data_IF_071220482443
#
_entry.id   IF_071220482443
#
_cell.length_a   1.000
_cell.length_b   1.000
_cell.length_c   1.000
_cell.angle_alpha   90.00
_cell.angle_beta   90.00
_cell.angle_gamma   90.00
#
_symmetry.space_group_name_H-M   'P 1'
#
loop_
_entity.id
_entity.type
_entity.pdbx_description
1 polymer ?
#
# COMPACT_ATOMS: atom_id res chain seq x y z
N UNK A 1 -9.51 22.95 16.60
CA UNK A 1 -9.74 22.66 15.30
C UNK A 1 -9.75 21.70 15.14
N UNK A 2 -10.79 21.18 14.30
CA UNK A 2 -11.19 19.82 13.95
C UNK A 2 -10.26 19.32 12.96
N UNK A 3 -9.13 17.38 13.42
CA UNK A 3 -8.31 17.23 12.54
C UNK A 3 -9.51 16.89 11.47
N UNK A 4 -8.30 16.46 10.19
CA UNK A 4 -8.75 16.07 9.46
C UNK A 4 -9.07 14.64 9.02
N UNK A 5 -10.14 14.35 8.46
CA UNK A 5 -10.91 12.51 8.42
C UNK A 5 -9.85 12.38 7.17
N UNK A 6 -10.15 10.52 7.49
CA UNK A 6 -8.93 9.93 6.30
C UNK A 6 -9.65 10.26 5.17
N UNK A 7 -10.57 10.38 4.59
CA UNK A 7 -11.09 10.66 3.60
C UNK A 7 -10.50 12.33 2.87
N UNK A 8 -10.13 13.09 4.17
CA UNK A 8 -10.25 14.32 3.19
C UNK A 8 -8.40 14.23 3.29
N UNK A 9 -7.91 13.63 4.40
CA UNK A 9 -6.10 13.47 3.61
C UNK A 9 -6.29 12.69 2.61
N UNK A 10 -7.03 11.48 1.90
CA UNK A 10 -7.31 11.26 1.15
C UNK A 10 -6.80 11.79 -0.60
N UNK A 11 -7.95 12.49 -0.23
CA UNK A 11 -8.02 13.45 -1.18
C UNK A 11 -7.06 14.65 -1.35
N UNK A 12 -6.13 15.18 0.05
CA UNK A 12 -5.48 15.92 -0.38
C UNK A 12 -3.80 15.37 -1.00
N UNK A 13 -3.81 16.11 -1.82
CA UNK A 13 -2.72 15.53 -3.03
C UNK A 13 -1.30 16.47 -2.94
N UNK A 14 -1.90 17.82 -2.05
CA UNK A 14 -1.03 18.75 -2.50
C UNK A 14 -0.22 18.65 -4.04
N UNK A 15 0.92 18.41 -4.28
CA UNK A 15 1.93 18.87 -5.14
C UNK A 15 1.91 17.31 -5.88
N UNK A 16 1.21 16.30 -5.21
CA UNK A 16 1.70 15.20 -5.46
C UNK A 16 1.35 14.44 -7.05
N UNK A 17 1.35 13.03 -7.75
CA UNK A 17 3.14 12.81 -7.33
C UNK A 17 3.66 13.55 -7.78
N UNK A 18 4.42 13.56 -7.61
CA UNK A 18 6.37 14.40 -7.89
C UNK A 18 7.31 13.03 -8.09
N UNK A 19 8.26 13.18 -8.51
CA UNK A 19 9.44 12.74 -9.01
C UNK A 19 10.34 13.52 -8.55
N UNK A 20 11.68 13.63 -7.36
CA UNK A 20 12.57 13.69 -6.64
C UNK A 20 13.68 13.32 -7.21
N UNK A 21 14.79 14.59 -7.47
CA UNK A 21 15.67 13.88 -7.82
C UNK A 21 17.02 13.86 -6.74
N UNK A 22 17.60 12.10 -6.96
CA UNK A 22 17.99 12.27 -5.51
C UNK A 22 20.00 12.16 -6.31
N UNK A 23 19.93 12.66 -7.02
CA UNK A 23 21.84 12.88 -8.19
C UNK A 23 22.61 13.26 -6.95
N UNK A 24 21.90 14.23 -6.23
CA UNK A 24 22.81 15.08 -5.74
C UNK A 24 23.18 14.20 -4.26
N UNK A 25 22.94 13.26 -3.91
CA UNK A 25 23.01 12.26 -2.88
C UNK A 25 23.16 10.77 -3.18
N UNK A 26 24.73 10.70 -3.25
CA UNK A 26 24.90 8.89 -3.70
C UNK A 26 24.71 7.75 -3.02
N UNK A 27 24.53 8.34 -2.00
CA UNK A 27 23.75 7.28 -0.74
C UNK A 27 22.31 6.84 -0.95
N UNK A 28 21.58 8.05 -1.37
CA UNK A 28 20.10 7.63 -1.74
C UNK A 28 19.69 7.49 -3.06
N UNK A 29 20.65 7.50 -3.81
CA UNK A 29 20.82 6.84 -5.08
C UNK A 29 21.46 5.31 -5.46
N UNK A 30 22.04 4.40 -4.65
CA UNK A 30 23.24 3.77 -4.29
C UNK A 30 21.24 2.87 -3.86
N UNK A 31 21.04 3.68 -2.45
CA UNK A 31 19.99 2.49 -1.59
C UNK A 31 18.16 2.35 -2.36
N UNK A 32 17.84 3.64 -3.16
CA UNK A 32 16.52 3.29 -4.58
C UNK A 32 17.22 2.81 -5.85
N UNK A 33 18.01 2.57 -6.15
CA UNK A 33 18.59 1.58 -7.04
C UNK A 33 18.82 3.12 -8.73
N UNK A 34 18.90 4.13 -7.86
CA UNK A 34 18.90 5.10 -9.15
C UNK A 34 18.31 7.04 -8.43
N UNK A 35 18.47 7.88 -9.25
CA UNK A 35 18.21 9.21 -8.74
C UNK A 35 16.79 9.83 -8.86
N UNK A 36 15.80 9.11 -9.64
CA UNK A 36 14.52 9.57 -10.16
C UNK A 36 13.70 8.42 -8.50
N UNK A 37 12.97 9.21 -7.79
CA UNK A 37 12.24 8.54 -6.50
C UNK A 37 11.02 9.40 -6.80
N UNK A 38 10.07 8.56 -7.22
CA UNK A 38 8.23 8.61 -7.38
C UNK A 38 8.01 8.96 -5.71
N UNK A 39 7.35 10.09 -5.30
CA UNK A 39 6.57 10.31 -4.21
C UNK A 39 5.33 10.31 -4.92
N UNK A 40 4.39 9.11 -4.71
CA UNK A 40 2.62 9.09 -5.21
C UNK A 40 2.15 10.07 -4.24
N UNK A 41 0.84 9.65 -5.41
CA UNK A 41 -0.34 10.59 -4.26
C UNK A 41 -1.22 9.28 -3.39
N UNK A 42 -1.81 9.46 -2.40
CA UNK A 42 -2.81 8.95 -2.17
C UNK A 42 -3.45 7.92 -2.97
N UNK A 43 -4.35 8.91 -3.32
CA UNK A 43 -5.36 8.21 -4.32
C UNK A 43 -4.48 7.45 -5.39
N UNK A 44 -3.46 7.73 -5.84
CA UNK A 44 -2.97 6.26 -6.97
C UNK A 44 -2.71 5.43 -5.90
N UNK A 45 -2.51 4.77 -4.61
CA UNK A 45 -2.68 3.88 -3.48
C UNK A 45 -4.22 2.94 -3.46
N UNK A 46 -5.07 4.35 -3.48
CA UNK A 46 -6.55 3.66 -3.10
C UNK A 46 -7.06 3.21 -4.32
N UNK A 47 -6.40 3.44 -5.65
CA UNK A 47 -6.50 3.25 -7.06
C UNK A 47 -6.68 1.27 -6.91
N UNK A 48 -5.25 0.96 -7.14
CA UNK A 48 -4.27 0.54 -6.81
C UNK A 48 -5.37 -0.59 -6.25
N UNK A 49 -5.44 -0.35 -4.67
CA UNK A 49 -5.93 -1.80 -3.38
C UNK A 49 -7.19 -2.09 -4.00
N UNK A 50 -8.05 -0.46 -4.50
CA UNK A 50 -9.42 -1.66 -4.82
C UNK A 50 -9.76 -2.07 -6.10
N UNK A 51 -8.52 -2.53 -6.42
CA UNK A 51 -8.79 -3.24 -7.99
C UNK A 51 -8.29 -5.23 -7.67
N UNK A 52 -8.07 -5.38 -5.64
CA UNK A 52 -7.93 -6.69 -5.71
C UNK A 52 -9.09 -7.16 -5.46
N UNK A 53 -8.85 -8.88 -6.44
CA UNK A 53 -10.51 -9.09 -6.02
C UNK A 53 -10.34 -9.84 -4.70
N UNK A 54 -11.86 -10.47 -4.61
CA UNK A 54 -11.68 -11.38 -3.05
C UNK A 54 -10.67 -12.89 -3.34
N UNK A 55 -10.42 -13.12 -2.77
CA UNK A 55 -9.66 -14.08 -2.73
C UNK A 55 -7.45 -14.13 -3.13
N UNK A 56 -7.58 -12.92 -3.17
CA UNK A 56 -6.63 -12.36 -3.62
C UNK A 56 -5.37 -11.48 -2.42
N UNK A 57 -4.93 -11.09 -2.74
CA UNK A 57 -3.73 -10.09 -1.75
C UNK A 57 -2.83 -9.79 -3.07
N UNK A 58 -2.35 -8.12 -2.02
CA UNK A 58 -1.00 -7.92 -2.70
C UNK A 58 -0.32 -6.80 -1.77
N UNK A 59 1.06 -6.74 -2.15
CA UNK A 59 1.84 -6.04 -0.86
C UNK A 59 2.08 -5.07 -1.04
N UNK A 60 2.71 -4.10 0.04
CA UNK A 60 2.77 -2.90 -0.68
C UNK A 60 4.11 -2.69 -1.62
N UNK A 61 5.13 -3.35 -1.42
CA UNK A 61 6.57 -3.09 -2.49
C UNK A 61 6.20 -3.36 -3.94
N UNK A 62 4.93 -4.34 -3.79
CA UNK A 62 4.46 -4.70 -5.42
C UNK A 62 3.74 -3.39 -6.18
N UNK A 63 3.06 -2.68 -5.08
CA UNK A 63 2.59 -1.50 -5.19
C UNK A 63 3.27 -0.82 -5.84
N UNK A 64 4.46 -0.31 -4.75
CA UNK A 64 5.61 0.90 -5.17
C UNK A 64 6.40 0.80 -6.60
N UNK A 65 6.51 -0.76 -6.94
CA UNK A 65 7.57 -1.10 -8.46
C UNK A 65 6.64 -0.47 -8.72
N UNK A 66 5.36 -0.85 -9.42
CA UNK A 66 4.06 -0.67 -10.49
C UNK A 66 4.28 0.60 -10.65
N UNK A 67 4.19 1.46 -9.49
CA UNK A 67 3.89 3.30 -9.67
C UNK A 67 5.26 3.51 -10.22
N UNK A 68 6.44 2.83 -9.71
CA UNK A 68 7.49 3.23 -10.14
C UNK A 68 7.53 3.47 -11.66
N UNK A 69 7.35 2.02 -12.09
CA UNK A 69 7.40 1.72 -13.51
C UNK A 69 6.60 2.27 -14.18
N UNK A 70 5.05 2.60 -13.89
CA UNK A 70 4.23 3.93 -14.84
C UNK A 70 4.93 5.20 -14.81
N UNK A 71 5.36 5.13 -13.79
CA UNK A 71 6.18 6.91 -13.55
C UNK A 71 7.31 6.66 -14.26
N UNK A 72 7.97 5.84 -14.80
CA UNK A 72 9.23 6.26 -15.37
C UNK A 72 10.46 6.56 -14.22
N UNK A 73 9.95 6.16 -13.39
CA UNK A 73 11.09 6.47 -12.10
C UNK A 73 11.84 5.26 -11.67
N UNK A 74 12.51 5.55 -10.73
CA UNK A 74 13.90 4.08 -10.34
C UNK A 74 13.29 3.75 -9.28
N UNK A 75 12.22 4.00 -8.00
CA UNK A 75 11.91 3.37 -6.57
C UNK A 75 10.37 4.68 -6.55
N UNK A 76 9.76 3.99 -5.67
CA UNK A 76 8.84 4.71 -5.21
C UNK A 76 8.62 4.78 -3.92
N UNK A 77 8.90 6.06 -2.82
CA UNK A 77 9.13 6.13 -1.91
C UNK A 77 8.62 5.22 -0.64
N UNK A 78 9.07 4.40 -0.39
CA UNK A 78 9.02 3.23 0.93
C UNK A 78 8.09 4.43 1.99
N UNK A 79 8.52 5.57 2.59
CA UNK A 79 8.15 5.83 3.58
C UNK A 79 6.78 6.59 3.37
N UNK A 80 6.24 7.51 2.24
CA UNK A 80 4.97 7.87 1.72
C UNK A 80 3.80 6.63 1.29
N UNK A 81 4.48 5.26 0.54
CA UNK A 81 3.80 4.42 0.82
C UNK A 81 3.20 3.92 1.67
N UNK A 82 3.96 3.62 3.48
CA UNK A 82 3.10 3.06 4.26
C UNK A 82 2.46 4.19 4.39
N UNK A 83 2.89 5.09 4.64
CA UNK A 83 1.50 6.01 5.43
C UNK A 83 0.10 6.38 4.33
N UNK A 84 0.19 6.25 2.99
CA UNK A 84 -0.96 6.50 2.32
C UNK A 84 -1.51 5.04 2.11
N UNK A 85 -1.00 4.21 2.22
CA UNK A 85 -2.04 2.92 2.62
C UNK A 85 -2.61 2.34 3.51
N UNK A 86 -2.07 3.24 4.91
CA UNK A 86 -2.81 2.99 5.63
C UNK A 86 -4.30 4.54 5.86
N UNK A 87 -3.92 5.64 5.42
CA UNK A 87 -4.93 6.84 4.92
C UNK A 87 -5.72 5.86 4.11
N UNK A 88 -5.81 5.42 2.96
CA UNK A 88 -6.35 4.68 2.48
C UNK A 88 -7.40 3.41 2.64
N UNK A 89 -6.73 2.39 3.88
CA UNK A 89 -7.38 1.60 4.56
C UNK A 89 -8.59 2.84 5.60
N UNK A 90 -8.00 3.25 6.55
CA UNK A 90 -9.09 4.13 7.48
C UNK A 90 -10.17 4.62 6.42
N UNK A 91 -9.89 5.22 5.42
CA UNK A 91 -10.49 5.99 4.77
C UNK A 91 -11.61 5.15 4.02
N UNK A 92 -11.43 3.84 3.88
CA UNK A 92 -12.05 2.91 3.75
C UNK A 92 -13.23 2.98 4.89
N UNK A 93 -12.93 2.87 5.56
CA UNK A 93 -13.55 2.87 7.10
C UNK A 93 -14.66 3.60 7.20
N UNK A 94 -14.00 4.77 7.19
CA UNK A 94 -15.00 5.71 7.03
C UNK A 94 -16.04 5.93 6.59
N UNK A 95 -16.08 5.08 4.99
CA UNK A 95 -16.92 5.56 4.01
C UNK A 95 -18.08 3.88 4.16
N UNK A 96 -19.42 4.20 4.60
CA UNK A 96 -20.00 2.95 5.13
C UNK A 96 -20.20 1.92 3.81
N UNK A 97 -20.53 2.95 2.59
CA UNK A 97 -20.85 1.97 1.43
C UNK A 97 -19.90 1.53 0.50
N UNK A 98 -18.77 2.54 0.04
CA UNK A 98 -17.74 2.54 -0.63
C UNK A 98 -16.85 1.86 -0.46
N UNK A 99 -16.55 0.50 0.17
CA UNK A 99 -15.45 0.59 0.91
C UNK A 99 -14.41 -0.56 -0.17
N UNK A 100 -13.11 0.36 -0.03
CA UNK A 100 -12.01 -0.43 -0.96
C UNK A 100 -11.74 -1.76 -0.01
N UNK A 101 -11.56 -2.75 -0.63
CA UNK A 101 -10.82 -3.90 0.07
C UNK A 101 -9.77 -3.98 0.84
N UNK A 102 -9.47 -2.67 1.62
CA UNK A 102 -8.21 -2.56 2.22
C UNK A 102 -7.45 -3.41 2.71
N UNK A 103 -8.37 -4.72 3.28
CA UNK A 103 -7.59 -5.96 3.92
C UNK A 103 -7.06 -6.91 3.08
N UNK A 104 -6.78 -6.86 1.67
CA UNK A 104 -6.30 -7.48 0.87
C UNK A 104 -4.93 -7.08 0.39
N UNK A 105 -4.45 -5.75 1.50
CA UNK A 105 -3.24 -5.25 1.09
C UNK A 105 -2.25 -5.56 2.31
N UNK A 106 -1.36 -6.25 1.97
CA UNK A 106 -0.26 -6.60 3.11
C UNK A 106 1.41 -5.93 3.09
N UNK A 107 1.77 -6.36 4.02
CA UNK A 107 3.25 -5.94 3.67
C UNK A 107 3.89 -6.54 3.41
N UNK A 108 5.25 -6.12 3.07
CA UNK A 108 6.07 -6.94 1.84
C UNK A 108 6.41 -8.45 1.41
N UNK A 109 6.51 -9.07 2.97
CA UNK A 109 6.12 -10.44 3.59
C UNK A 109 5.17 -11.23 3.77
N UNK A 110 4.12 -10.89 3.36
CA UNK A 110 3.15 -11.15 3.63
C UNK A 110 2.24 -10.72 5.16
N UNK A 111 2.76 -9.99 5.58
CA UNK A 111 2.66 -9.63 7.05
C UNK A 111 1.46 -8.73 7.00
N UNK A 112 0.18 -9.29 8.19
CA UNK A 112 -0.60 -8.15 8.38
C UNK A 112 -0.33 -6.71 8.86
N UNK A 113 -1.18 -5.44 8.72
CA UNK A 113 -0.55 -4.44 8.88
C UNK A 113 -1.33 -4.33 10.45
N UNK A 114 -0.76 -4.10 11.13
CA UNK A 114 -0.81 -4.00 12.53
C UNK A 114 -1.47 -2.03 12.66
N UNK A 115 -1.30 -1.49 11.80
CA UNK A 115 -1.77 -0.10 11.72
C UNK A 115 -3.07 0.03 11.11
N UNK A 116 -3.49 -0.97 10.17
CA UNK A 116 -4.48 -0.70 9.74
C UNK A 116 -5.61 -1.10 10.10
N UNK A 117 -7.19 -0.53 10.04
CA UNK A 117 -8.04 -0.67 10.73
C UNK A 117 -8.42 -2.06 11.81
N UNK A 118 -8.87 -2.18 12.69
CA UNK A 118 -8.81 -3.16 13.36
C UNK A 118 -10.14 -4.67 12.12
N UNK A 119 -9.45 -5.77 12.34
CA UNK A 119 -10.20 -6.97 11.99
C UNK A 119 -10.02 -7.47 10.13
N UNK A 120 -8.80 -7.39 9.70
CA UNK A 120 -8.03 -7.88 8.75
C UNK A 120 -7.92 -8.54 8.86
N UNK A 121 -7.20 -9.37 9.67
CA UNK A 121 -7.17 -10.94 10.03
C UNK A 121 -8.39 -11.48 9.48
N UNK A 122 -9.46 -11.12 10.19
CA UNK A 122 -10.76 -11.97 10.28
C UNK A 122 -11.36 -11.74 8.38
N UNK A 123 -11.52 -10.55 7.92
CA UNK A 123 -11.78 -10.39 6.99
C UNK A 123 -11.08 -10.86 5.93
N UNK A 124 -9.60 -11.27 5.94
CA UNK A 124 -8.78 -12.69 5.10
C UNK A 124 -9.85 -13.58 5.26
N UNK A 125 -9.77 -14.12 6.66
CA UNK A 125 -10.09 -15.48 6.94
C UNK A 125 -11.23 -15.63 6.45
N UNK A 126 -12.19 -14.90 6.61
CA UNK A 126 -13.33 -15.09 5.29
C UNK A 126 -13.47 -15.13 3.96
N UNK A 127 -11.91 -14.37 3.15
CA UNK A 127 -11.71 -14.92 2.15
C UNK A 127 -10.98 -16.30 1.75
N UNK A 128 -10.96 -16.64 2.39
CA UNK A 128 -10.12 -18.29 2.48
C UNK A 128 -8.98 -18.23 2.83
N UNK A 129 -8.08 -17.19 3.44
CA UNK A 129 -7.21 -17.34 3.65
C UNK A 129 -6.61 -17.83 5.02
N UNK A 130 -4.97 -18.33 5.12
CA UNK A 130 -5.00 -18.74 6.31
C UNK A 130 -4.31 -18.21 7.13
N UNK A 131 -4.20 -17.46 8.29
CA UNK A 131 -3.09 -16.60 9.29
C UNK A 131 -2.29 -17.54 9.74
N UNK A 132 -1.03 -17.58 10.07
CA UNK A 132 -0.38 -17.89 11.08
C UNK A 132 0.47 -16.92 11.65
N UNK A 133 0.71 -17.01 13.02
CA UNK A 133 1.56 -16.28 13.65
C UNK A 133 2.84 -16.55 14.19
N UNK A 134 3.46 -16.05 13.70
CA UNK A 134 5.46 -16.40 14.32
C UNK A 134 6.08 -14.72 14.93
N UNK A 135 5.64 -15.14 16.18
CA UNK A 135 6.35 -14.49 17.32
C UNK A 135 4.79 -13.39 17.74
N UNK A 136 5.52 -12.18 17.52
CA UNK A 136 4.34 -11.31 17.98
C UNK A 136 3.71 -10.76 16.15
N UNK A 137 4.46 -11.15 15.47
CA UNK A 137 3.87 -10.54 13.66
C UNK A 137 2.56 -12.03 13.37
N UNK A 138 1.75 -11.27 12.47
CA UNK A 138 0.67 -12.64 11.44
C UNK A 138 0.88 -11.78 10.13
N UNK A 139 1.13 -13.22 9.55
CA UNK A 139 1.14 -13.65 8.33
C UNK A 139 0.26 -14.09 7.06
N UNK A 140 -0.17 -14.22 6.22
CA UNK A 140 -1.25 -14.93 5.48
C UNK A 140 -0.26 -15.90 4.70
N UNK A 141 -0.33 -17.20 5.37
CA UNK A 141 0.26 -18.44 4.48
C UNK A 141 0.11 -18.57 3.61
N UNK A 142 1.36 -18.68 2.57
CA UNK A 142 1.31 -18.65 1.25
C UNK A 142 1.00 -18.02 0.17
N UNK A 143 1.06 -16.16 0.85
CA UNK A 143 0.62 -15.27 0.22
C UNK A 143 0.71 -15.25 -1.13
N UNK A 144 2.42 -15.98 -1.69
CA UNK A 144 2.65 -15.56 -2.98
C UNK A 144 1.80 -16.40 -4.03
N UNK A 145 1.23 -17.57 -3.49
CA UNK A 145 0.77 -18.20 -4.57
C UNK A 145 -1.31 -17.06 -4.72
N UNK A 146 -0.81 -16.01 -3.79
CA UNK A 146 -2.14 -15.72 -4.22
C UNK A 146 -2.45 -14.12 -4.44
N UNK A 147 -0.64 -13.37 -4.91
CA UNK A 147 -0.75 -12.62 -5.20
C UNK A 147 -1.61 -11.81 -6.40
N UNK A 148 -1.83 -10.64 -6.13
CA UNK A 148 -2.72 -10.37 -7.79
C UNK A 148 -1.68 -9.80 -8.49
N UNK A 149 -1.72 -9.87 -9.70
CA UNK A 149 -0.71 -9.00 -11.03
C UNK A 149 -1.41 -7.56 -11.38
N UNK A 150 -1.10 -7.21 -10.84
CA UNK A 150 -0.99 -5.41 -11.73
C UNK A 150 -0.87 -5.31 -13.03
N UNK A 151 -0.02 -6.48 -13.63
CA UNK A 151 0.76 -5.85 -15.22
C UNK A 151 -0.01 -7.00 -16.01
N UNK A 152 -1.18 -7.65 -14.97
CA UNK A 152 -2.25 -8.93 -16.27
C UNK A 152 -1.79 -9.95 -16.75
#
# INVERSE_FOLDING_TARGET
MAKKTFNEKLQNSGDLPKIEDLSAKPEAVARFGGAKLLIAAPMQYNEIMARVPEGKVITVDRIRNYLAKQAHADATCPLTAGIFVNICAHAGMERNTEQIPWWRTLKSKGELNDKFPNGQRTLLEMEGHIVIQKGKRWFVKDFEDKLYDLEG
#
